data_IF_452094394745
#
_entry.id   IF_452094394745
#
_cell.length_a   1.000
_cell.length_b   1.000
_cell.length_c   1.000
_cell.angle_alpha   90.00
_cell.angle_beta   90.00
_cell.angle_gamma   90.00
#
_symmetry.space_group_name_H-M   'P 1'
#
loop_
_entity.id
_entity.type
_entity.pdbx_description
1 polymer ?
#
# COMPACT_ATOMS: atom_id res chain seq x y z
N UNK A 1 11.93 -1.14 -19.09
CA UNK A 1 12.52 -2.83 -18.54
C UNK A 1 13.51 -3.34 -18.11
N UNK A 2 13.69 -4.07 -17.16
CA UNK A 2 15.46 -4.24 -17.01
C UNK A 2 16.25 -5.22 -17.76
N UNK A 3 17.08 -4.74 -18.13
CA UNK A 3 18.47 -4.85 -19.03
C UNK A 3 19.31 -5.28 -17.80
N UNK A 4 19.22 -7.18 -18.66
CA UNK A 4 20.46 -7.68 -17.86
C UNK A 4 21.72 -7.83 -18.56
N UNK A 5 22.90 -8.39 -18.32
CA UNK A 5 24.29 -9.13 -18.92
C UNK A 5 24.63 -10.24 -17.85
N UNK A 6 24.33 -11.38 -18.37
CA UNK A 6 24.92 -12.43 -17.34
C UNK A 6 24.26 -12.64 -16.46
N UNK A 7 22.87 -12.27 -16.42
CA UNK A 7 22.38 -12.39 -15.47
C UNK A 7 22.14 -11.16 -14.30
N UNK A 8 22.99 -10.47 -14.62
CA UNK A 8 23.16 -9.12 -13.44
C UNK A 8 22.53 -8.01 -13.96
N UNK A 9 21.74 -7.31 -13.39
CA UNK A 9 21.21 -6.10 -13.68
C UNK A 9 22.42 -5.43 -14.29
N UNK A 10 22.12 -4.74 -15.28
CA UNK A 10 23.27 -3.62 -16.08
C UNK A 10 21.98 -2.30 -16.25
N UNK A 11 20.80 -2.15 -16.45
CA UNK A 11 20.30 -0.68 -16.62
C UNK A 11 18.88 -0.98 -16.29
N UNK A 12 17.91 0.18 -16.27
CA UNK A 12 16.73 0.49 -16.30
C UNK A 12 16.25 0.68 -17.61
N UNK A 13 15.53 0.41 -18.50
CA UNK A 13 15.19 0.58 -20.35
C UNK A 13 13.91 1.59 -19.69
N UNK A 14 13.84 2.94 -20.18
CA UNK A 14 12.90 3.58 -20.62
C UNK A 14 12.62 3.14 -22.06
N UNK A 15 11.07 3.68 -22.16
CA UNK A 15 10.33 3.31 -23.37
C UNK A 15 11.25 3.73 -25.10
N UNK A 16 11.54 2.63 -25.31
CA UNK A 16 13.15 3.08 -26.51
C UNK A 16 13.50 1.84 -27.54
N UNK A 17 13.81 2.33 -28.51
CA UNK A 17 14.71 1.01 -29.30
C UNK A 17 16.03 0.85 -28.65
N UNK A 18 16.29 0.23 -28.66
CA UNK A 18 17.87 -0.94 -27.90
C UNK A 18 18.72 -1.74 -28.99
N UNK A 19 19.40 -1.33 -29.23
CA UNK A 19 20.72 -2.89 -30.01
C UNK A 19 21.63 -2.88 -29.38
N UNK A 20 21.91 -4.18 -29.75
CA UNK A 20 23.57 -4.87 -28.75
C UNK A 20 24.04 -5.62 -29.61
N UNK A 21 25.06 -5.53 -29.99
CA UNK A 21 25.86 -7.04 -30.69
C UNK A 21 25.60 -8.06 -29.67
N UNK A 22 25.18 -8.87 -29.56
CA UNK A 22 24.90 -10.42 -28.62
C UNK A 22 25.08 -11.72 -29.68
N UNK A 23 26.43 -12.18 -29.85
CA UNK A 23 26.79 -13.26 -30.52
C UNK A 23 26.80 -14.65 -29.56
N UNK A 24 26.75 -14.26 -28.36
CA UNK A 24 26.78 -15.18 -27.28
C UNK A 24 25.47 -15.64 -26.42
N UNK A 25 23.93 -14.05 -26.82
CA UNK A 25 22.87 -14.26 -26.12
C UNK A 25 22.95 -14.30 -24.58
N UNK A 26 23.80 -12.95 -24.30
CA UNK A 26 24.31 -13.13 -22.68
C UNK A 26 23.38 -11.61 -22.30
N UNK A 27 22.45 -10.82 -23.34
CA UNK A 27 21.78 -9.73 -22.55
C UNK A 27 20.03 -10.39 -22.85
N UNK A 28 19.47 -10.04 -21.41
CA UNK A 28 18.01 -10.50 -21.54
C UNK A 28 17.76 -9.27 -21.03
N UNK A 29 16.35 -9.17 -22.05
CA UNK A 29 15.05 -7.75 -21.52
C UNK A 29 14.13 -8.02 -20.93
N UNK A 30 13.63 -7.76 -19.38
CA UNK A 30 12.36 -8.32 -19.05
C UNK A 30 11.33 -7.13 -19.20
N UNK A 31 10.18 -7.62 -19.64
CA UNK A 31 9.45 -6.27 -19.76
C UNK A 31 8.50 -6.21 -18.49
N UNK A 32 8.03 -4.84 -18.84
CA UNK A 32 7.45 -4.39 -17.73
C UNK A 32 6.11 -3.65 -18.26
N UNK A 33 4.89 -3.24 -18.15
CA UNK A 33 3.88 -2.51 -18.01
C UNK A 33 3.73 -1.44 -17.04
N UNK A 34 4.29 -0.30 -17.46
CA UNK A 34 4.07 0.50 -16.83
C UNK A 34 2.82 1.57 -16.35
N UNK A 35 1.75 0.82 -17.00
CA UNK A 35 0.42 1.02 -16.43
C UNK A 35 0.24 0.26 -14.68
N UNK A 36 1.02 -0.48 -14.59
CA UNK A 36 1.31 -1.67 -13.34
C UNK A 36 1.96 -0.77 -12.52
N UNK A 37 1.37 0.39 -11.79
CA UNK A 37 2.76 0.75 -10.87
C UNK A 37 3.39 -0.19 -9.85
N UNK A 38 2.74 -0.84 -9.12
CA UNK A 38 3.63 -2.05 -8.76
C UNK A 38 4.78 -2.56 -9.27
N UNK A 39 6.28 -2.43 -8.78
CA UNK A 39 7.07 -3.64 -9.23
C UNK A 39 7.10 -4.71 -8.49
N UNK A 40 7.12 -5.38 -8.85
CA UNK A 40 7.33 -7.18 -8.54
C UNK A 40 8.62 -7.46 -8.99
N UNK A 41 9.40 -8.52 -8.76
CA UNK A 41 10.07 -9.19 -8.98
C UNK A 41 11.01 -10.47 -7.91
N UNK A 42 11.23 -11.78 -8.52
CA UNK A 42 11.59 -12.56 -7.47
C UNK A 42 13.06 -12.32 -6.64
N UNK A 43 13.74 -11.61 -7.48
CA UNK A 43 15.00 -11.13 -6.27
C UNK A 43 15.09 -9.51 -6.10
N UNK A 44 13.78 -9.01 -5.60
CA UNK A 44 13.93 -7.35 -5.59
C UNK A 44 14.95 -7.06 -4.44
N UNK A 45 15.20 -7.71 -3.24
CA UNK A 45 16.25 -7.33 -2.74
C UNK A 45 17.63 -7.14 -2.79
N UNK A 46 17.93 -7.89 -4.19
CA UNK A 46 19.26 -8.23 -4.31
C UNK A 46 19.44 -7.01 -5.71
N UNK A 47 18.04 -6.37 -6.42
CA UNK A 47 17.86 -5.59 -7.00
C UNK A 47 18.46 -4.16 -6.63
N UNK A 48 17.07 -3.71 -5.65
CA UNK A 48 17.83 -2.64 -4.61
C UNK A 48 18.97 -2.42 -4.00
N UNK A 49 19.50 -3.06 -4.13
CA UNK A 49 21.08 -3.44 -3.11
C UNK A 49 22.12 -3.13 -4.57
N UNK A 50 21.63 -3.36 -5.89
CA UNK A 50 22.64 -3.53 -7.08
C UNK A 50 23.26 -2.08 -7.20
N UNK A 51 22.78 -0.91 -7.67
CA UNK A 51 22.91 0.13 -7.73
C UNK A 51 21.81 1.27 -7.04
N UNK A 52 22.04 1.79 -6.10
CA UNK A 52 21.57 2.96 -5.22
C UNK A 52 20.73 3.95 -6.32
N UNK A 53 21.86 4.51 -7.26
CA UNK A 53 21.34 5.74 -8.11
C UNK A 53 20.58 5.42 -8.98
N UNK A 54 20.49 4.22 -9.56
CA UNK A 54 19.63 3.57 -10.56
C UNK A 54 18.07 3.35 -10.06
N UNK A 55 18.51 2.46 -8.86
CA UNK A 55 17.11 2.60 -7.98
C UNK A 55 16.58 3.50 -7.48
N UNK A 56 16.90 5.00 -7.51
CA UNK A 56 16.22 6.19 -6.50
C UNK A 56 15.81 6.68 -7.92
N UNK A 57 16.83 6.38 -9.10
CA UNK A 57 15.65 7.31 -10.48
C UNK A 57 14.82 6.72 -10.63
N UNK A 58 14.56 5.43 -10.74
CA UNK A 58 13.04 4.70 -11.20
C UNK A 58 12.78 3.81 -10.50
N UNK A 59 12.91 4.06 -9.11
CA UNK A 59 11.64 3.35 -7.94
C UNK A 59 11.59 4.22 -6.53
N UNK A 60 10.28 4.33 -6.56
CA UNK A 60 10.16 4.88 -4.85
C UNK A 60 10.05 3.58 -4.41
N UNK A 61 10.56 3.08 -2.93
CA UNK A 61 10.91 2.50 -2.50
C UNK A 61 9.82 2.62 -1.02
N UNK A 62 8.90 1.98 -0.43
CA UNK A 62 8.23 2.57 0.51
C UNK A 62 8.21 1.36 1.66
N UNK A 63 8.45 1.64 2.66
CA UNK A 63 8.54 0.29 4.15
C UNK A 63 7.88 1.36 4.73
N UNK A 64 6.33 0.05 5.23
CA UNK A 64 6.07 0.65 6.70
C UNK A 64 6.85 0.07 7.96
N UNK A 65 6.59 0.35 9.03
CA UNK A 65 7.10 0.38 10.44
C UNK A 65 5.95 -0.60 10.74
N UNK A 66 6.09 -1.77 11.66
CA UNK A 66 5.40 -2.53 12.62
C UNK A 66 4.25 -1.74 13.19
N UNK A 67 4.17 0.09 13.11
CA UNK A 67 3.15 0.27 13.85
C UNK A 67 2.64 1.55 12.57
N UNK A 68 2.96 1.58 10.96
CA UNK A 68 2.39 2.38 10.64
C UNK A 68 1.80 1.68 9.73
N UNK A 69 1.20 2.25 8.69
CA UNK A 69 -0.26 1.78 7.88
C UNK A 69 -0.07 2.99 6.49
N UNK A 70 0.11 2.26 5.36
CA UNK A 70 -0.02 3.19 4.34
C UNK A 70 -0.58 3.78 3.14
N UNK A 71 -1.20 4.99 3.05
CA UNK A 71 -2.69 5.13 2.11
C UNK A 71 -2.02 5.22 0.98
N UNK A 72 -2.48 4.49 -0.14
CA UNK A 72 -2.00 4.78 -1.35
C UNK A 72 -2.72 5.07 -2.07
N UNK A 73 -2.41 6.50 -2.85
CA UNK A 73 -2.76 6.81 -4.11
C UNK A 73 -2.04 6.97 -4.96
N UNK A 74 -2.74 6.29 -6.31
CA UNK A 74 -2.70 6.82 -7.55
C UNK A 74 -3.70 7.64 -8.41
N UNK A 75 -2.30 8.91 -8.84
CA UNK A 75 -3.36 9.71 -9.68
C UNK A 75 -4.19 10.42 -8.57
N UNK A 76 -3.92 10.47 -7.54
CA UNK A 76 -4.39 11.32 -6.66
C UNK A 76 -5.42 10.70 -5.83
N UNK A 77 -5.51 9.21 -6.48
CA UNK A 77 -7.34 8.67 -5.86
C UNK A 77 -6.79 7.60 -5.05
N UNK A 78 -7.35 7.68 -3.80
CA UNK A 78 -7.06 6.26 -2.50
C UNK A 78 -7.38 5.16 -3.66
N UNK A 79 -6.10 4.40 -3.41
CA UNK A 79 -6.37 3.01 -4.53
C UNK A 79 -5.86 2.09 -3.42
N UNK A 80 -5.77 1.62 -2.17
CA UNK A 80 -5.35 0.68 -1.34
C UNK A 80 -4.53 1.41 -0.43
N UNK A 81 -4.42 -0.16 0.55
CA UNK A 81 -3.57 0.41 1.46
C UNK A 81 -2.29 -0.69 1.66
N UNK A 82 -1.01 -0.13 2.44
CA UNK A 82 -0.16 -0.77 2.76
C UNK A 82 -0.27 -1.39 4.32
N UNK A 83 -0.15 -2.76 4.17
CA UNK A 83 -0.47 -3.14 5.61
C UNK A 83 1.20 -2.68 6.75
N UNK A 84 1.29 -2.73 8.30
CA UNK A 84 2.36 -2.24 8.56
C UNK A 84 3.76 -3.70 8.41
N UNK A 85 4.77 -3.40 9.26
CA UNK A 85 5.64 -4.34 8.34
C UNK A 85 5.56 -4.53 6.87
N UNK A 86 5.10 -3.82 6.15
CA UNK A 86 5.49 -3.88 4.55
C UNK A 86 6.53 -3.49 3.75
N UNK A 87 7.18 -3.59 3.04
CA UNK A 87 7.81 -3.11 1.97
C UNK A 87 6.98 -3.09 0.30
N UNK A 88 6.87 -2.21 -0.21
CA UNK A 88 6.33 -2.08 -1.19
C UNK A 88 7.16 -1.46 -2.44
N UNK A 89 7.58 -1.86 -3.70
CA UNK A 89 8.11 -0.84 -4.65
C UNK A 89 6.96 -0.62 -5.65
N UNK A 90 7.70 0.67 -6.46
CA UNK A 90 6.59 1.16 -7.25
C UNK A 90 7.92 2.10 -8.22
N UNK A 91 7.09 1.89 -9.61
CA UNK A 91 7.95 2.62 -10.67
C UNK A 91 7.60 3.99 -10.36
N UNK A 92 8.55 4.76 -10.81
CA UNK A 92 9.14 6.21 -10.93
C UNK A 92 8.37 6.48 -12.56
N UNK A 93 7.29 6.32 -12.50
CA UNK A 93 6.86 6.30 -14.21
C UNK A 93 5.56 6.96 -14.52
N UNK A 94 4.67 6.67 -15.77
CA UNK A 94 3.07 7.55 -15.91
C UNK A 94 2.00 7.39 -14.89
N UNK A 95 2.08 6.18 -14.29
CA UNK A 95 1.26 6.28 -12.67
C UNK A 95 1.47 6.79 -11.58
N UNK A 96 1.57 7.96 -11.34
CA UNK A 96 2.12 8.91 -9.99
C UNK A 96 1.60 8.50 -8.66
N UNK A 97 2.37 7.98 -7.98
CA UNK A 97 2.45 6.91 -6.82
C UNK A 97 2.32 8.47 -5.46
N UNK A 98 1.76 8.08 -4.48
CA UNK A 98 1.59 8.60 -3.46
C UNK A 98 1.46 8.05 -2.43
N UNK A 99 2.47 7.42 -1.22
CA UNK A 99 2.04 6.78 -0.17
C UNK A 99 2.34 7.85 1.18
N UNK A 100 0.89 7.52 2.03
CA UNK A 100 0.40 8.82 3.06
C UNK A 100 1.05 7.80 4.29
N UNK A 101 1.60 7.48 5.43
CA UNK A 101 2.26 7.12 6.57
C UNK A 101 1.38 7.00 7.44
N UNK A 102 0.66 6.66 7.84
CA UNK A 102 -0.08 6.91 9.03
C UNK A 102 0.56 6.13 10.72
N UNK A 103 0.80 6.78 11.17
CA UNK A 103 0.89 5.81 12.75
C UNK A 103 -0.37 5.31 13.50
N UNK A 104 -0.24 4.31 14.05
CA UNK A 104 -1.08 3.58 14.52
C UNK A 104 -1.16 2.95 15.78
N UNK A 105 0.29 3.47 16.96
CA UNK A 105 0.42 2.82 17.99
C UNK A 105 -0.05 3.02 18.76
N UNK A 106 -1.14 4.19 19.05
CA UNK A 106 -1.51 4.70 20.08
C UNK A 106 -3.23 4.83 19.99
N UNK A 107 -3.41 5.89 18.74
CA UNK A 107 -4.40 5.61 18.03
C UNK A 107 -5.08 5.10 16.72
N UNK A 108 -5.85 4.12 16.87
CA UNK A 108 -6.01 3.21 15.75
C UNK A 108 -7.52 3.58 14.99
N UNK A 109 -7.47 4.91 15.48
CA UNK A 109 -9.53 5.51 14.68
C UNK A 109 -8.83 6.06 13.45
N UNK A 110 -9.36 6.14 12.53
CA UNK A 110 -9.32 6.89 11.30
C UNK A 110 -10.01 8.07 11.43
N UNK A 111 -9.42 8.85 10.59
CA UNK A 111 -9.83 10.07 10.58
C UNK A 111 -11.19 10.12 10.07
N UNK A 112 -12.52 10.77 10.28
CA UNK A 112 -14.06 11.06 9.57
C UNK A 112 -13.60 11.27 7.81
N UNK A 113 -12.65 12.06 7.24
CA UNK A 113 -12.58 11.34 6.17
C UNK A 113 -11.94 10.40 5.09
N UNK A 114 -10.87 9.81 5.93
CA UNK A 114 -10.82 8.81 5.50
C UNK A 114 -11.89 7.44 5.93
N UNK A 115 -12.75 7.60 7.05
CA UNK A 115 -13.57 6.77 7.15
C UNK A 115 -14.85 7.02 6.08
N UNK A 116 -14.97 8.48 5.58
CA UNK A 116 -15.73 8.44 4.93
C UNK A 116 -15.44 7.79 3.38
N UNK A 117 -14.39 7.86 3.11
CA UNK A 117 -13.87 7.20 1.67
C UNK A 117 -13.75 5.91 1.68
N UNK A 118 -13.99 4.96 2.95
CA UNK A 118 -13.70 3.88 2.70
C UNK A 118 -14.62 3.14 3.25
N UNK A 119 -15.69 3.88 3.91
CA UNK A 119 -17.48 3.21 4.07
C UNK A 119 -18.18 3.25 3.03
N UNK A 120 -17.33 4.03 1.64
CA UNK A 120 -18.27 3.52 0.44
C UNK A 120 -17.22 3.04 -0.90
N UNK A 121 -16.41 2.57 -0.11
CA UNK A 121 -15.04 2.25 -1.92
C UNK A 121 -15.89 1.58 -3.30
N UNK A 122 -14.77 1.57 -4.36
CA UNK A 122 -15.12 1.26 -5.16
C UNK A 122 -14.91 -0.36 -4.90
N UNK A 123 -15.21 -1.30 -5.86
CA UNK A 123 -15.28 -2.35 -5.73
C UNK A 123 -14.01 -2.96 -5.66
N UNK A 124 -12.57 -2.33 -6.11
CA UNK A 124 -11.52 -2.96 -6.05
C UNK A 124 -11.09 -1.97 -4.63
N UNK A 125 -10.78 -1.40 -4.28
CA UNK A 125 -10.62 -0.63 -3.16
C UNK A 125 -11.27 -1.66 -1.86
N UNK A 126 -12.81 -1.91 -1.98
CA UNK A 126 -13.25 -2.99 -1.14
C UNK A 126 -12.50 -4.43 -0.94
N UNK A 127 -12.28 -4.67 -2.01
CA UNK A 127 -11.34 -5.91 -2.18
C UNK A 127 -9.88 -5.97 -1.09
N UNK A 128 -8.96 -4.61 -1.64
CA UNK A 128 -8.05 -4.62 -0.94
C UNK A 128 -7.62 -4.14 0.57
N UNK A 129 -9.15 -3.60 0.91
CA UNK A 129 -9.69 -3.11 2.34
C UNK A 129 -10.21 -3.97 3.12
N UNK A 130 -10.29 -5.55 2.71
CA UNK A 130 -10.87 -6.76 3.45
C UNK A 130 -10.48 -7.21 4.72
N UNK A 131 -10.75 -7.22 5.79
CA UNK A 131 -10.12 -7.88 6.83
C UNK A 131 -8.71 -6.55 7.86
N UNK A 132 -8.85 -5.51 6.73
CA UNK A 132 -8.02 -4.44 7.67
C UNK A 132 -8.46 -3.57 8.25
N UNK A 133 -9.92 -3.06 7.88
CA UNK A 133 -10.62 -1.67 8.95
C UNK A 133 -11.91 -2.54 9.50
N UNK A 134 -12.41 -2.01 10.60
CA UNK A 134 -13.43 -2.29 11.34
C UNK A 134 -14.18 -0.89 10.93
N UNK A 135 -15.01 -0.79 9.87
CA UNK A 135 -16.19 0.24 9.96
C UNK A 135 -17.69 0.24 10.86
N UNK A 136 -18.10 1.04 11.56
CA UNK A 136 -19.83 1.17 11.99
C UNK A 136 -20.10 2.25 12.00
N UNK A 137 -21.41 1.89 11.69
CA UNK A 137 -22.21 3.26 11.75
C UNK A 137 -23.42 3.22 13.26
N UNK A 138 -22.88 4.29 13.84
CA UNK A 138 -23.98 3.98 15.25
C UNK A 138 -24.93 5.16 15.03
N UNK A 139 -26.47 4.56 15.02
CA UNK A 139 -27.51 5.40 14.90
C UNK A 139 -28.19 6.30 16.07
N UNK A 140 -28.88 7.46 15.68
CA UNK A 140 -29.01 8.70 16.66
C UNK A 140 -29.54 8.05 18.18
N UNK A 141 -30.19 7.38 17.90
CA UNK A 141 -30.65 7.00 19.57
C UNK A 141 -29.57 4.91 19.86
N UNK A 142 -28.88 5.62 19.69
CA UNK A 142 -27.99 3.95 20.05
C UNK A 142 -26.81 4.20 20.22
N UNK A 143 -26.12 3.65 20.89
CA UNK A 143 -24.40 4.07 22.05
C UNK A 143 -23.33 2.57 21.27
N UNK A 144 -22.45 3.24 20.65
CA UNK A 144 -21.81 2.37 19.79
C UNK A 144 -21.06 1.69 20.71
N UNK A 145 -20.10 0.40 21.30
CA UNK A 145 -19.19 -0.08 22.45
C UNK A 145 -17.85 -0.46 21.82
N UNK A 146 -17.00 0.28 21.65
CA UNK A 146 -15.69 -0.30 21.29
C UNK A 146 -14.88 -1.20 22.05
N UNK A 147 -14.72 -2.22 21.49
CA UNK A 147 -14.32 -3.44 22.04
C UNK A 147 -12.89 -3.76 21.44
N UNK A 148 -11.86 -3.74 22.34
CA UNK A 148 -10.34 -3.70 21.06
C UNK A 148 -9.88 -5.26 21.99
N UNK A 149 -9.77 -6.35 21.96
CA UNK A 149 -8.51 -7.64 22.23
C UNK A 149 -9.60 -8.09 22.99
N UNK A 150 -10.88 -8.25 23.24
CA UNK A 150 -11.75 -8.34 24.05
C UNK A 150 -12.27 -7.34 25.27
N UNK A 151 -12.04 -6.24 25.68
CA UNK A 151 -11.61 -5.27 26.73
C UNK A 151 -12.70 -3.88 25.57
N UNK A 152 -13.81 -3.43 26.75
CA UNK A 152 -14.45 -2.53 26.55
C UNK A 152 -13.47 -1.00 26.63
N UNK A 153 -12.93 -0.52 25.71
CA UNK A 153 -12.45 -0.06 25.43
C UNK A 153 -12.76 2.03 25.73
N UNK A 154 -13.88 1.79 25.12
CA UNK A 154 -14.83 3.50 25.35
C UNK A 154 -16.40 3.16 24.75
N UNK A 155 -17.00 3.74 24.65
CA UNK A 155 -18.35 4.22 24.05
C UNK A 155 -18.26 4.99 22.75
N UNK A 156 -19.22 5.16 21.61
CA UNK A 156 -19.12 5.72 20.85
C UNK A 156 -20.10 6.09 20.11
N UNK A 157 -20.78 7.56 20.43
CA UNK A 157 -21.46 8.65 20.19
C UNK A 157 -22.43 8.14 18.50
N UNK A 158 -23.33 8.52 18.14
CA UNK A 158 -23.98 8.12 16.64
C UNK A 158 -23.26 9.58 16.01
N UNK A 159 -23.05 8.02 14.86
CA UNK A 159 -22.40 8.56 13.60
C UNK A 159 -21.40 7.33 12.79
N UNK A 160 -20.45 8.05 12.34
CA UNK A 160 -19.73 6.65 11.29
C UNK A 160 -17.86 6.98 12.07
N UNK A 161 -17.74 6.07 12.47
CA UNK A 161 -16.62 5.40 12.82
C UNK A 161 -15.78 4.53 12.24
N UNK A 162 -14.37 4.39 12.35
CA UNK A 162 -13.56 3.45 11.56
C UNK A 162 -12.27 3.25 12.34
N UNK A 163 -12.10 2.05 12.35
CA UNK A 163 -10.44 1.49 13.21
C UNK A 163 -9.83 1.19 12.10
N UNK A 164 -8.11 0.70 12.41
CA UNK A 164 -7.49 -0.15 12.12
C UNK A 164 -7.76 -0.99 12.65
N UNK A 165 -7.34 -2.62 12.12
CA UNK A 165 -7.22 -4.04 12.61
C UNK A 165 -6.03 -4.39 12.66
N UNK A 166 -5.04 -4.01 12.55
CA UNK A 166 -3.80 -4.02 12.11
C UNK A 166 -2.66 -4.14 13.86
N UNK A 167 -2.41 -5.35 14.17
CA UNK A 167 -2.25 -5.61 15.48
C UNK A 167 -3.16 -5.93 16.73
N UNK A 168 -4.43 -5.62 16.57
CA UNK A 168 -5.33 -6.15 17.18
C UNK A 168 -6.45 -6.19 16.65
N UNK A 169 -7.60 -6.72 17.46
CA UNK A 169 -8.81 -7.20 16.83
C UNK A 169 -10.03 -6.20 17.24
N UNK A 170 -10.77 -5.60 16.73
CA UNK A 170 -11.63 -4.57 16.37
C UNK A 170 -12.63 -4.49 16.85
N UNK A 171 -13.67 -4.85 17.77
CA UNK A 171 -15.02 -5.04 17.02
C UNK A 171 -15.76 -3.65 17.65
N UNK A 172 -16.97 -3.25 17.37
CA UNK A 172 -18.21 -2.33 17.35
C UNK A 172 -19.22 -2.91 17.77
N UNK A 173 -19.65 -2.79 19.06
CA UNK A 173 -21.59 -3.26 19.30
C UNK A 173 -22.40 -2.42 19.70
N UNK A 174 -23.44 -2.40 19.19
CA UNK A 174 -24.38 -1.44 19.17
C UNK A 174 -25.54 -1.40 20.45
N UNK A 175 -25.90 -1.12 21.75
CA UNK A 175 -26.82 -1.21 22.25
C UNK A 175 -27.77 0.51 22.40
N UNK A 176 -28.96 -0.08 22.46
CA UNK A 176 -30.00 1.14 22.91
C UNK A 176 -30.26 2.12 23.28
#
# INVERSE_FOLDING_TARGET
GLHFYDQRLIAILEPGIYRWLDPQNRHGVQRYDLTVAEFEHPWLDVLLKTDTVLVERHFQVVETSDQQVGLIYKSGRLSGVLPPATRRVYWRGPVEVRVELIDIANDYTLSRAHAALLARPSAVLAKSLTGLIQVAEVEDNHLGLLVVDGELVRTLPPGLHAFWRFNRTVKVETVD
#
